data_IF_211077503648
#
_entry.id   IF_211077503648
#
_cell.length_a   1.000
_cell.length_b   1.000
_cell.length_c   1.000
_cell.angle_alpha   90.00
_cell.angle_beta   90.00
_cell.angle_gamma   90.00
#
_symmetry.space_group_name_H-M   'P 1'
#
loop_
_entity.id
_entity.type
_entity.pdbx_description
1 polymer ?
#
# COMPACT_ATOMS: atom_id res chain seq x y z
N UNK A 1 -1.49 -10.17 -15.03
CA UNK A 1 -1.36 -8.37 -14.56
C UNK A 1 0.09 -8.70 -14.03
N UNK A 2 0.50 -7.20 -14.28
CA UNK A 2 2.15 -7.14 -13.80
C UNK A 2 2.22 -6.53 -12.40
N UNK A 3 2.79 -6.50 -11.88
CA UNK A 3 2.81 -6.63 -10.47
C UNK A 3 3.83 -5.36 -10.06
N UNK A 4 4.39 -4.54 -10.81
CA UNK A 4 5.29 -3.57 -11.16
C UNK A 4 4.39 -2.29 -11.43
N UNK A 5 3.29 -2.51 -12.37
CA UNK A 5 2.34 -1.57 -12.48
C UNK A 5 1.45 -0.82 -11.67
N UNK A 6 1.15 -2.21 -10.65
CA UNK A 6 0.21 -2.41 -9.82
C UNK A 6 1.23 -1.39 -8.96
N UNK A 7 2.02 -1.45 -8.24
CA UNK A 7 2.98 -1.18 -7.37
C UNK A 7 3.10 0.62 -8.17
N UNK A 8 3.32 1.04 -9.40
CA UNK A 8 3.41 2.42 -9.58
C UNK A 8 2.12 3.43 -8.85
N UNK A 9 0.80 2.25 -9.62
CA UNK A 9 -0.09 2.81 -9.32
C UNK A 9 -0.01 3.28 -8.24
N UNK A 10 -0.25 2.04 -7.03
CA UNK A 10 -0.20 1.91 -5.30
C UNK A 10 0.33 3.68 -4.84
N UNK A 11 1.60 3.71 -5.20
CA UNK A 11 2.79 4.85 -5.21
C UNK A 11 2.30 6.22 -5.16
N UNK A 12 1.65 6.12 -6.54
CA UNK A 12 1.30 7.02 -6.77
C UNK A 12 -0.08 7.87 -6.47
N UNK A 13 -0.94 6.63 -6.20
CA UNK A 13 -2.24 6.91 -5.06
C UNK A 13 -1.37 7.32 -3.71
N UNK A 14 -0.60 6.85 -3.39
CA UNK A 14 -0.27 7.11 -2.01
C UNK A 14 0.07 8.69 -1.82
N UNK A 15 0.12 9.26 -2.98
CA UNK A 15 0.67 10.99 -2.53
C UNK A 15 -0.34 11.39 -2.13
N UNK A 16 -2.00 11.03 -2.61
CA UNK A 16 -3.09 11.82 -2.36
C UNK A 16 -3.58 11.63 -0.80
N UNK A 17 -2.79 10.58 0.20
CA UNK A 17 -3.26 10.92 1.26
C UNK A 17 -2.57 11.64 1.60
N UNK A 18 -3.49 12.07 2.75
CA UNK A 18 -3.81 13.54 3.80
C UNK A 18 -2.78 13.53 4.64
N UNK A 19 -2.07 14.31 5.83
CA UNK A 19 -1.07 13.95 6.31
C UNK A 19 -1.67 13.29 7.96
N UNK A 20 -1.51 12.40 8.80
CA UNK A 20 -1.81 12.01 9.74
C UNK A 20 -3.02 10.62 8.98
N UNK A 21 -3.37 10.49 8.15
CA UNK A 21 -4.43 9.32 7.40
C UNK A 21 -3.69 8.01 8.00
N UNK A 22 -4.26 7.06 8.05
CA UNK A 22 -3.81 5.50 8.26
C UNK A 22 -4.12 5.01 6.98
N UNK A 23 -3.91 3.96 6.67
CA UNK A 23 -4.46 3.59 5.11
C UNK A 23 -3.74 2.17 5.40
N UNK A 24 -4.34 0.90 4.45
CA UNK A 24 -3.92 -0.37 4.01
C UNK A 24 -3.70 -0.24 2.69
N UNK A 25 -2.87 -0.66 1.95
CA UNK A 25 -2.61 -0.63 0.55
C UNK A 25 -3.41 -1.09 -0.37
N UNK A 26 -4.60 -2.26 0.04
CA UNK A 26 -5.86 -2.38 -0.58
C UNK A 26 -6.93 -1.12 -0.89
N UNK A 27 -6.86 0.00 -0.34
CA UNK A 27 -6.98 1.22 0.39
C UNK A 27 -6.61 2.12 -1.00
N UNK A 28 -5.59 2.05 -1.70
CA UNK A 28 -5.43 2.73 -2.74
C UNK A 28 -5.74 2.17 -3.90
N UNK A 29 -6.37 1.58 -4.21
CA UNK A 29 -7.07 0.50 -4.95
C UNK A 29 -8.94 0.77 -5.31
N UNK A 30 -9.59 0.83 -6.19
CA UNK A 30 -11.19 0.45 -6.00
C UNK A 30 -11.44 -0.66 -5.48
N UNK A 31 -12.43 -1.03 -4.95
CA UNK A 31 -12.33 -2.11 -4.45
C UNK A 31 -12.85 -3.41 -5.65
N UNK A 32 -13.26 -2.95 -6.58
CA UNK A 32 -13.47 -4.12 -7.67
C UNK A 32 -11.86 -4.33 -8.12
N UNK A 33 -10.95 -3.15 -8.57
CA UNK A 33 -9.57 -3.76 -8.95
C UNK A 33 -8.83 -4.25 -8.16
N UNK A 34 -9.17 -4.17 -6.66
CA UNK A 34 -8.14 -5.02 -5.55
C UNK A 34 -9.04 -6.86 -5.77
N UNK A 35 -10.27 -6.47 -6.13
CA UNK A 35 -10.75 -8.03 -6.15
C UNK A 35 -10.21 -8.89 -7.41
N UNK A 36 -10.05 -8.00 -8.24
CA UNK A 36 -9.35 -8.80 -9.47
C UNK A 36 -8.00 -9.14 -9.10
N UNK A 37 -7.05 -8.25 -8.32
CA UNK A 37 -5.15 -8.90 -8.02
C UNK A 37 -5.69 -10.46 -7.62
N UNK A 38 -4.60 -11.51 -7.99
CA UNK A 38 -4.69 -12.67 -7.40
C UNK A 38 -4.40 -12.53 -6.37
N UNK A 39 -4.35 -13.73 -5.39
CA UNK A 39 -3.97 -13.23 -4.17
C UNK A 39 -2.22 -13.07 -4.16
N UNK A 40 -1.85 -14.06 -4.71
CA UNK A 40 -0.03 -14.00 -4.99
C UNK A 40 0.57 -12.52 -5.25
N UNK A 41 -0.21 -11.96 -5.99
CA UNK A 41 0.20 -10.81 -6.56
C UNK A 41 -0.27 -9.85 -5.78
N UNK A 42 -1.14 -10.14 -4.87
CA UNK A 42 -1.39 -9.57 -3.70
C UNK A 42 -0.53 -9.12 -2.58
N UNK A 43 0.36 -10.53 -2.27
CA UNK A 43 0.65 -10.32 -1.43
C UNK A 43 2.31 -9.51 -1.46
N UNK A 44 2.75 -10.25 -3.14
CA UNK A 44 4.06 -9.60 -3.57
C UNK A 44 3.70 -8.00 -3.63
N UNK A 45 2.45 -7.61 -4.31
CA UNK A 45 2.76 -5.87 -3.95
C UNK A 45 2.63 -5.53 -2.34
N UNK A 46 2.11 -6.23 -1.95
CA UNK A 46 2.29 -5.66 -0.14
C UNK A 46 4.06 -5.54 0.57
N UNK A 47 4.47 -6.50 0.10
CA UNK A 47 6.27 -6.27 0.10
C UNK A 47 6.75 -5.72 -0.47
N UNK A 48 6.32 -5.59 -1.76
CA UNK A 48 7.38 -4.04 -2.37
C UNK A 48 6.91 -3.04 -2.37
N UNK A 49 5.75 -3.04 -1.81
CA UNK A 49 5.28 -1.69 -1.81
C UNK A 49 5.84 -1.00 -0.06
N UNK A 50 6.03 -2.32 0.92
CA UNK A 50 7.20 -1.72 1.92
C UNK A 50 7.95 -1.62 2.02
N UNK A 51 9.00 -2.21 1.25
CA UNK A 51 10.21 -2.07 0.95
C UNK A 51 10.91 -0.42 0.36
N UNK A 52 9.58 -0.36 -0.85
CA UNK A 52 9.70 1.03 -1.29
C UNK A 52 9.32 2.44 -0.10
N UNK A 53 8.43 2.01 0.89
CA UNK A 53 8.33 3.00 2.19
C UNK A 53 9.55 2.75 3.09
N UNK A 54 9.90 1.84 2.99
CA UNK A 54 11.62 1.91 3.83
C UNK A 54 12.70 2.92 3.21
N UNK A 55 12.70 2.99 2.13
CA UNK A 55 13.60 3.57 1.24
C UNK A 55 13.22 5.07 0.94
N UNK A 56 11.49 5.69 1.60
CA UNK A 56 11.68 7.09 1.61
C UNK A 56 11.99 7.82 3.08
N UNK A 57 11.81 9.00 2.81
CA UNK A 57 12.64 9.81 4.05
C UNK A 57 11.77 10.22 5.37
N UNK A 58 10.74 8.92 5.63
CA UNK A 58 9.52 9.57 6.91
C UNK A 58 8.31 10.01 6.07
N UNK A 59 8.35 9.84 5.05
CA UNK A 59 7.00 10.55 4.55
C UNK A 59 5.69 9.47 4.92
N UNK A 60 5.52 8.44 5.04
CA UNK A 60 5.18 7.24 4.93
C UNK A 60 5.46 6.14 5.87
N UNK A 61 5.13 5.37 6.79
CA UNK A 61 5.52 4.50 7.71
C UNK A 61 5.05 3.58 8.27
N UNK A 62 5.16 2.28 8.19
CA UNK A 62 4.48 1.27 8.99
C UNK A 62 4.30 1.35 10.20
N UNK A 63 2.45 0.96 10.67
CA UNK A 63 2.43 0.96 12.03
C UNK A 63 1.65 -0.55 12.29
N UNK A 64 0.86 -0.28 13.01
CA UNK A 64 0.53 -2.15 13.65
C UNK A 64 -0.33 -2.60 12.31
N UNK A 65 -0.02 -4.08 12.78
CA UNK A 65 -0.81 -4.98 11.36
C UNK A 65 -2.31 -4.74 12.10
N UNK A 66 -3.47 -5.09 11.49
CA UNK A 66 -4.64 -5.35 11.29
C UNK A 66 -4.68 -6.85 12.26
N UNK A 67 -5.82 -6.79 12.87
CA UNK A 67 -6.41 -8.59 12.75
C UNK A 67 -6.45 -9.94 11.97
N UNK A 68 -6.52 -9.33 10.77
CA UNK A 68 -6.31 -10.18 9.70
C UNK A 68 -4.95 -10.48 9.27
N UNK A 69 -3.87 -10.01 10.03
CA UNK A 69 -2.76 -9.72 9.24
C UNK A 69 -2.34 -8.14 8.10
N UNK A 70 -2.99 -7.87 8.13
CA UNK A 70 -2.75 -6.25 6.57
C UNK A 70 -2.11 -5.38 7.87
N UNK A 71 -0.94 -5.06 6.61
CA UNK A 71 -0.04 -3.91 7.18
C UNK A 71 -0.50 -2.67 7.08
N UNK A 72 -0.92 -1.71 8.19
CA UNK A 72 -1.01 -0.58 7.83
C UNK A 72 -0.05 0.34 7.79
N UNK A 73 -0.31 1.37 7.34
CA UNK A 73 0.49 2.67 7.12
C UNK A 73 0.06 4.20 7.76
N UNK A 74 0.87 4.72 8.05
CA UNK A 74 0.55 6.33 8.01
C UNK A 74 1.17 7.48 7.58
N UNK A 75 0.60 8.22 7.21
CA UNK A 75 1.14 9.20 6.31
C UNK A 75 1.53 10.32 7.09
N UNK A 76 2.83 10.91 6.79
CA UNK A 76 3.02 11.98 8.24
C UNK A 76 3.72 13.25 7.82
N UNK A 77 3.42 12.97 6.34
CA UNK A 77 3.74 14.40 5.66
C UNK A 77 2.84 14.64 4.48
#
# INVERSE_FOLDING_TARGET
>A
MDVNNLLEYAINESKLILKDEIFLVKDLFKGYEWNRIPRKDRLLLGTLFLNHINKLNGTIVPIEKTSSGQQKYKKLR
#
